data_IF_079291936468
#
_entry.id   IF_079291936468
#
_cell.length_a   1.000
_cell.length_b   1.000
_cell.length_c   1.000
_cell.angle_alpha   90.00
_cell.angle_beta   90.00
_cell.angle_gamma   90.00
#
_symmetry.space_group_name_H-M   'P 1'
#
loop_
_entity.id
_entity.type
_entity.pdbx_description
1 polymer ?
#
# COMPACT_ATOMS: atom_id res chain seq x y z
N UNK A 1 6.21 2.25 -28.32
CA UNK A 1 5.71 1.19 -26.80
C UNK A 1 5.48 2.52 -25.53
N UNK A 2 6.34 3.43 -26.00
CA UNK A 2 6.32 4.97 -24.69
C UNK A 2 5.02 5.45 -24.74
N UNK A 3 4.27 5.62 -26.10
CA UNK A 3 3.37 6.71 -26.25
C UNK A 3 1.95 4.85 -25.28
N UNK A 4 2.13 3.92 -25.04
CA UNK A 4 0.99 3.55 -24.27
C UNK A 4 1.21 3.17 -22.87
N UNK A 5 2.49 4.05 -22.58
CA UNK A 5 2.48 4.20 -20.74
C UNK A 5 2.26 5.49 -20.61
N UNK A 6 2.42 6.94 -21.28
CA UNK A 6 1.80 7.74 -21.24
C UNK A 6 0.56 7.95 -21.34
N UNK A 7 -0.20 7.27 -22.19
CA UNK A 7 -2.05 7.00 -22.33
C UNK A 7 -2.09 6.39 -21.03
N UNK A 8 -1.25 5.35 -20.62
CA UNK A 8 -1.73 4.69 -18.97
C UNK A 8 -1.51 5.49 -17.57
N UNK A 9 -0.59 6.30 -18.16
CA UNK A 9 -0.53 7.34 -16.81
C UNK A 9 -1.44 8.36 -16.64
N UNK A 10 -2.21 9.24 -18.09
CA UNK A 10 -2.82 9.97 -18.30
C UNK A 10 -4.47 9.45 -17.93
N UNK A 11 -5.08 8.01 -17.94
CA UNK A 11 -5.75 7.24 -18.00
C UNK A 11 -6.28 7.15 -16.29
N UNK A 12 -4.59 6.72 -15.60
CA UNK A 12 -4.92 6.20 -14.03
C UNK A 12 -4.87 8.21 -13.44
N UNK A 13 -4.83 8.98 -13.94
CA UNK A 13 -4.11 9.98 -13.05
C UNK A 13 -5.65 11.26 -13.37
N UNK A 14 -6.37 11.10 -14.34
CA UNK A 14 -7.28 12.39 -14.65
C UNK A 14 -6.31 13.46 -14.63
N UNK A 15 -7.31 14.62 -15.65
CA UNK A 15 -6.77 16.04 -15.82
C UNK A 15 -6.88 16.61 -14.63
N UNK A 16 -5.89 16.06 -13.30
CA UNK A 16 -6.02 17.25 -12.13
C UNK A 16 -5.00 16.59 -10.77
N UNK A 17 -4.73 15.58 -11.13
CA UNK A 17 -3.82 14.69 -10.30
C UNK A 17 -2.38 15.41 -9.80
N UNK A 18 -1.96 15.86 -8.94
CA UNK A 18 -0.58 15.72 -9.29
C UNK A 18 -0.01 14.46 -8.70
N UNK A 19 0.82 14.06 -8.88
CA UNK A 19 1.86 12.94 -8.47
C UNK A 19 2.49 13.11 -7.27
N UNK A 20 2.12 12.10 -6.28
CA UNK A 20 2.66 12.24 -4.52
C UNK A 20 3.92 11.76 -5.17
N UNK A 21 4.94 12.20 -4.33
CA UNK A 21 6.12 12.18 -3.96
C UNK A 21 6.06 10.57 -3.26
N UNK A 22 7.12 10.17 -4.11
CA UNK A 22 7.35 8.75 -2.68
C UNK A 22 8.15 8.96 -1.58
N UNK A 23 8.42 8.64 -0.43
CA UNK A 23 8.91 8.77 0.80
C UNK A 23 9.94 7.55 0.43
N UNK A 24 11.21 7.52 1.38
CA UNK A 24 12.18 6.40 1.02
C UNK A 24 12.41 6.25 -0.47
N UNK A 25 12.99 7.24 -1.21
CA UNK A 25 13.56 7.07 -2.12
C UNK A 25 15.08 7.88 -1.95
N UNK A 26 15.89 6.87 -3.15
CA UNK A 26 17.48 7.95 -2.87
C UNK A 26 17.60 8.49 -4.38
N UNK A 27 17.93 9.13 -4.88
CA UNK A 27 18.65 9.52 -6.29
C UNK A 27 19.96 9.49 -6.29
N UNK A 28 19.92 9.04 -7.46
CA UNK A 28 21.44 8.46 -8.00
C UNK A 28 21.81 8.99 -9.52
N UNK A 29 23.64 9.17 -8.91
CA UNK A 29 24.03 9.39 -10.11
C UNK A 29 23.52 9.53 -11.64
N UNK A 30 23.08 9.50 -12.59
CA UNK A 30 22.67 9.15 -13.89
C UNK A 30 20.98 9.17 -13.73
N UNK A 31 20.10 9.69 -13.00
CA UNK A 31 18.85 10.09 -13.33
C UNK A 31 17.98 8.26 -12.98
N UNK A 32 18.81 7.66 -12.12
CA UNK A 32 18.15 6.10 -11.76
C UNK A 32 17.79 6.93 -10.10
N UNK A 33 16.86 6.34 -9.64
CA UNK A 33 16.28 6.40 -8.59
C UNK A 33 16.11 4.85 -7.47
N UNK A 34 16.53 4.73 -6.43
CA UNK A 34 16.33 3.54 -5.37
C UNK A 34 15.47 3.40 -4.33
N UNK A 35 14.49 3.00 -4.59
CA UNK A 35 13.99 2.81 -3.62
C UNK A 35 14.47 1.72 -2.35
N UNK A 36 13.78 2.46 -1.13
CA UNK A 36 14.42 2.45 0.11
C UNK A 36 13.40 1.79 1.34
N UNK A 37 12.14 1.44 0.53
CA UNK A 37 10.73 0.97 1.47
C UNK A 37 10.47 -0.33 1.89
N UNK A 38 11.25 -1.84 1.11
CA UNK A 38 11.46 -3.12 1.41
C UNK A 38 12.64 -3.25 0.79
N UNK A 39 13.04 -4.48 1.36
CA UNK A 39 13.97 -5.11 1.25
C UNK A 39 14.52 -5.32 -0.61
N UNK A 40 13.43 -5.57 -1.26
CA UNK A 40 13.74 -5.38 -2.64
C UNK A 40 14.95 -4.12 -3.20
N UNK A 41 14.97 -3.00 -2.44
CA UNK A 41 15.53 -1.76 -3.19
C UNK A 41 15.90 -1.69 -4.23
N UNK A 42 14.59 -1.62 -5.03
CA UNK A 42 14.36 -1.48 -6.58
C UNK A 42 15.17 -0.27 -7.00
N UNK A 43 16.27 -0.47 -8.15
CA UNK A 43 16.50 0.58 -8.68
C UNK A 43 16.49 0.53 -9.82
N UNK A 44 15.72 2.31 -10.56
CA UNK A 44 14.98 2.25 -11.53
C UNK A 44 15.12 2.94 -12.73
N UNK A 45 15.44 3.02 -13.45
CA UNK A 45 15.45 4.35 -14.72
C UNK A 45 14.22 4.71 -15.19
N UNK A 46 14.34 6.54 -15.73
CA UNK A 46 13.00 7.26 -16.19
C UNK A 46 12.25 5.76 -16.51
N UNK A 47 10.59 6.26 -16.12
CA UNK A 47 9.61 5.53 -16.34
C UNK A 47 9.26 4.40 -16.43
N UNK A 48 10.44 4.08 -15.21
CA UNK A 48 10.12 2.42 -14.36
C UNK A 48 9.64 2.10 -13.37
N UNK A 49 8.68 0.79 -12.97
CA UNK A 49 7.98 0.89 -11.67
C UNK A 49 9.14 -0.33 -11.22
N UNK A 50 9.09 -0.05 -9.48
CA UNK A 50 9.42 -0.84 -9.09
C UNK A 50 8.71 -2.51 -8.74
N UNK A 51 8.82 -3.38 -8.53
CA UNK A 51 8.44 -4.74 -8.52
C UNK A 51 7.00 -4.68 -8.03
N UNK A 52 6.94 -4.16 -7.00
CA UNK A 52 5.52 -3.81 -6.20
C UNK A 52 4.37 -3.21 -7.64
N UNK A 53 4.94 -2.41 -8.35
CA UNK A 53 3.41 -1.74 -9.63
C UNK A 53 3.40 -0.78 -8.77
N UNK A 54 3.44 0.19 -7.62
CA UNK A 54 2.93 0.85 -7.32
C UNK A 54 3.79 2.40 -6.99
N UNK A 55 5.14 2.33 -7.67
CA UNK A 55 5.77 2.95 -7.64
C UNK A 55 6.57 3.56 -8.96
N UNK A 56 6.78 4.53 -9.52
CA UNK A 56 7.51 4.64 -10.55
C UNK A 56 8.48 5.48 -10.36
N UNK A 57 10.11 5.78 -10.81
CA UNK A 57 10.82 6.82 -11.16
C UNK A 57 9.89 7.67 -12.44
N UNK A 58 10.24 9.09 -12.16
CA UNK A 58 9.73 9.99 -12.69
C UNK A 58 10.60 11.16 -12.61
N UNK A 59 11.47 11.68 -13.81
CA UNK A 59 12.11 13.13 -13.71
C UNK A 59 12.91 12.58 -12.42
N UNK A 60 13.29 11.34 -12.63
CA UNK A 60 14.62 11.45 -11.14
C UNK A 60 14.31 11.22 -10.01
N UNK A 61 12.68 11.03 -9.47
CA UNK A 61 11.88 10.83 -8.71
C UNK A 61 11.00 9.94 -8.58
N UNK A 62 11.24 9.02 -7.10
CA UNK A 62 9.80 7.94 -7.14
C UNK A 62 8.78 9.20 -6.97
N UNK A 63 7.81 8.33 -7.32
CA UNK A 63 6.53 8.82 -7.15
C UNK A 63 5.46 7.25 -7.15
N UNK A 64 4.50 7.91 -6.31
CA UNK A 64 3.80 7.39 -5.31
C UNK A 64 2.14 6.79 -6.31
N UNK A 65 2.09 5.83 -6.91
CA UNK A 65 1.04 5.78 -8.20
C UNK A 65 0.13 5.38 -7.73
N UNK A 66 -0.14 4.79 -6.23
CA UNK A 66 -1.64 4.14 -5.71
C UNK A 66 -2.22 5.54 -4.28
N UNK A 67 -1.40 6.69 -4.16
CA UNK A 67 -1.58 7.74 -3.17
C UNK A 67 -3.33 8.02 -3.49
N UNK A 68 -3.61 7.54 -2.58
CA UNK A 68 -5.59 7.67 -2.35
C UNK A 68 -6.38 6.92 -3.01
N UNK A 69 -5.62 5.74 -4.04
CA UNK A 69 -5.99 5.05 -4.96
C UNK A 69 -7.06 4.21 -4.30
N UNK A 70 -8.34 4.15 -4.08
CA UNK A 70 -9.02 3.08 -3.22
C UNK A 70 -9.78 1.98 -4.54
N UNK A 71 -9.50 0.84 -4.24
CA UNK A 71 -9.93 -0.33 -5.53
C UNK A 71 -10.73 -1.29 -4.54
N UNK A 72 -10.94 -1.27 -3.53
CA UNK A 72 -11.92 -1.98 -2.58
C UNK A 72 -11.90 -1.14 -1.26
N UNK A 73 -13.04 -1.13 -0.98
CA UNK A 73 -13.81 -0.56 -0.09
C UNK A 73 -14.71 -1.01 0.54
N UNK A 74 -15.18 -2.08 1.97
CA UNK A 74 -16.10 -2.67 2.66
C UNK A 74 -15.99 -2.51 4.10
N UNK A 75 -16.92 -3.01 4.88
CA UNK A 75 -17.28 -3.35 6.05
C UNK A 75 -17.13 -4.41 6.11
N UNK A 76 -15.97 -5.05 7.23
CA UNK A 76 -16.18 -6.46 7.43
C UNK A 76 -15.95 -6.36 8.92
N UNK A 77 -16.07 -7.69 9.76
CA UNK A 77 -15.77 -7.90 11.11
C UNK A 77 -14.49 -7.87 11.05
N UNK A 78 -13.97 -7.65 12.49
CA UNK A 78 -12.33 -7.25 12.69
C UNK A 78 -11.58 -8.29 12.52
N UNK A 79 -12.57 -9.95 12.58
CA UNK A 79 -11.68 -11.24 12.70
C UNK A 79 -11.94 -11.55 11.57
N UNK A 80 -12.51 -10.91 10.38
CA UNK A 80 -12.22 -11.32 9.31
C UNK A 80 -10.97 -10.84 8.91
N UNK A 81 -10.25 -10.14 9.53
CA UNK A 81 -8.54 -9.46 9.81
C UNK A 81 -7.73 -10.40 10.57
N UNK A 82 -7.96 -11.26 10.93
CA UNK A 82 -7.51 -12.99 12.14
C UNK A 82 -6.75 -12.04 12.94
N UNK A 83 -7.57 -11.34 13.73
CA UNK A 83 -7.46 -10.36 14.57
C UNK A 83 -8.72 -10.58 15.94
N UNK A 84 -8.62 -12.00 16.48
CA UNK A 84 -9.28 -12.44 17.60
C UNK A 84 -9.54 -11.87 19.07
N UNK A 85 -8.44 -11.06 19.60
CA UNK A 85 -8.28 -10.26 20.52
C UNK A 85 -8.52 -8.81 20.46
N UNK A 86 -8.57 -8.32 19.66
CA UNK A 86 -8.24 -6.96 18.73
C UNK A 86 -9.97 -6.58 18.60
N UNK A 87 -10.78 -5.92 19.63
CA UNK A 87 -11.83 -5.31 19.83
C UNK A 87 -12.99 -6.08 19.31
N UNK A 88 -13.31 -7.23 19.98
CA UNK A 88 -14.04 -8.45 19.16
C UNK A 88 -15.65 -8.42 18.83
N UNK A 89 -16.16 -8.54 18.20
CA UNK A 89 -17.03 -7.94 17.71
C UNK A 89 -17.66 -6.90 17.05
N UNK A 90 -16.61 -6.45 16.68
CA UNK A 90 -16.70 -5.05 15.91
C UNK A 90 -16.42 -5.13 14.48
N UNK A 91 -17.04 -4.01 13.81
CA UNK A 91 -16.75 -3.79 12.67
C UNK A 91 -15.84 -2.51 12.43
N UNK A 92 -14.94 -2.98 11.11
CA UNK A 92 -13.78 -2.04 10.77
C UNK A 92 -14.31 -1.68 9.18
N UNK A 93 -13.68 -0.41 8.62
CA UNK A 93 -13.83 -0.34 7.57
C UNK A 93 -12.52 -0.83 6.87
N UNK A 94 -12.75 -1.27 6.09
CA UNK A 94 -11.45 -2.55 5.30
C UNK A 94 -11.43 -1.13 3.50
N UNK A 95 -10.47 -0.91 3.43
CA UNK A 95 -9.66 0.10 2.43
C UNK A 95 -8.42 -0.94 1.70
N UNK A 96 -8.63 -1.02 0.50
CA UNK A 96 -7.40 -1.49 -0.52
C UNK A 96 -7.12 -0.82 -1.27
N UNK A 97 -5.65 -0.74 -1.63
CA UNK A 97 -5.25 0.53 -3.26
C UNK A 97 -5.19 -1.14 -3.97
N UNK A 98 -4.04 -0.79 -4.84
CA UNK A 98 -3.09 -1.89 -5.45
C UNK A 98 -1.77 -2.15 -5.23
N UNK A 99 -1.05 -2.83 -6.49
CA UNK A 99 0.03 -3.48 -5.75
C UNK A 99 0.56 -4.13 -4.60
N UNK A 100 1.25 -4.78 -4.98
CA UNK A 100 2.27 -6.15 -4.11
C UNK A 100 3.86 -6.13 -4.08
N UNK A 101 4.80 -5.99 -3.06
CA UNK A 101 5.76 -6.40 -3.21
C UNK A 101 6.31 -7.81 -3.41
N UNK A 102 5.39 -8.80 -3.28
CA UNK A 102 5.33 -10.03 -3.03
C UNK A 102 4.54 -10.94 -4.25
N UNK A 103 4.96 -12.12 -5.17
CA UNK A 103 4.39 -12.42 -6.20
C UNK A 103 3.71 -13.79 -5.77
N UNK A 104 3.11 -14.24 -5.07
CA UNK A 104 3.00 -15.27 -4.54
C UNK A 104 1.86 -15.73 -5.49
N UNK A 105 1.84 -16.90 -6.20
CA UNK A 105 1.06 -17.61 -6.96
C UNK A 105 -0.32 -18.02 -6.55
N UNK A 106 -0.21 -18.26 -5.02
CA UNK A 106 -1.73 -18.49 -4.39
C UNK A 106 -2.50 -16.59 -4.47
N UNK A 107 -1.64 -15.61 -4.82
CA UNK A 107 -2.55 -14.91 -4.06
C UNK A 107 -3.53 -14.58 -4.94
N UNK A 108 -4.81 -14.77 -3.49
CA UNK A 108 -6.42 -14.33 -3.47
C UNK A 108 -7.12 -13.23 -4.41
N UNK A 109 -6.18 -12.08 -4.20
CA UNK A 109 -6.30 -10.51 -4.51
C UNK A 109 -5.49 -10.44 -5.85
N UNK A 110 -5.17 -11.19 -6.64
CA UNK A 110 -4.25 -11.29 -7.59
C UNK A 110 -4.64 -9.98 -8.72
N UNK A 111 -5.98 -10.13 -8.86
CA UNK A 111 -6.40 -8.80 -9.86
C UNK A 111 -5.85 -7.49 -9.29
N UNK A 112 -6.12 -7.05 -8.13
CA UNK A 112 -5.69 -5.82 -7.39
C UNK A 112 -4.27 -5.81 -6.87
N UNK A 113 -3.50 -7.21 -6.33
CA UNK A 113 -2.02 -7.15 -6.26
C UNK A 113 -1.02 -6.46 -7.76
N UNK A 114 -1.62 -7.27 -8.60
CA UNK A 114 -0.76 -7.07 -10.10
C UNK A 114 -1.30 -6.98 -11.32
N UNK A 115 -2.50 -6.48 -11.01
CA UNK A 115 -3.49 -6.37 -12.66
C UNK A 115 -3.30 -4.71 -12.41
N UNK A 116 -4.31 -4.04 -13.58
CA UNK A 116 -4.67 -2.94 -13.19
C UNK A 116 -6.14 -2.52 -12.96
N UNK A 117 -6.43 -2.26 -11.84
CA UNK A 117 -8.36 -2.30 -11.23
C UNK A 117 -8.10 -0.86 -11.33
N UNK A 118 -9.94 -0.77 -11.24
CA UNK A 118 -10.01 0.52 -11.58
C UNK A 118 -10.13 1.12 -9.76
N UNK A 119 -10.05 1.99 -9.88
CA UNK A 119 -10.05 2.98 -8.71
C UNK A 119 -10.73 4.34 -8.25
N UNK A 120 -10.80 4.72 -6.87
CA UNK A 120 -11.79 5.84 -6.81
C UNK A 120 -10.62 6.77 -6.51
N UNK A 121 -10.41 7.94 -5.95
CA UNK A 121 -9.78 8.62 -5.58
C UNK A 121 -10.47 9.13 -3.93
N UNK A 122 -9.59 8.93 -2.84
CA UNK A 122 -9.96 9.00 -1.44
C UNK A 122 -8.29 9.40 -1.18
N UNK A 123 -9.04 11.21 -0.39
CA UNK A 123 -8.22 11.91 0.39
C UNK A 123 -7.72 11.29 2.14
N UNK A 124 -6.79 10.78 2.40
CA UNK A 124 -6.21 10.44 3.64
C UNK A 124 -7.18 10.65 4.81
N UNK A 125 -7.74 12.03 5.22
CA UNK A 125 -8.97 12.58 5.64
C UNK A 125 -10.24 12.19 5.15
N UNK A 126 -10.26 11.53 4.14
CA UNK A 126 -11.83 10.80 3.54
C UNK A 126 -11.65 9.77 4.38
N UNK A 127 -10.45 8.91 4.36
CA UNK A 127 -10.94 7.19 5.41
C UNK A 127 -11.63 7.53 6.74
N UNK A 128 -11.01 8.45 7.61
CA UNK A 128 -10.98 8.76 8.94
C UNK A 128 -12.53 9.10 9.12
N UNK A 129 -13.03 10.49 8.13
CA UNK A 129 -14.08 10.77 7.67
C UNK A 129 -15.57 9.48 7.23
N UNK A 130 -15.26 8.59 6.74
CA UNK A 130 -16.05 7.38 6.03
C UNK A 130 -15.75 6.82 7.67
N UNK A 131 -15.01 6.55 8.23
CA UNK A 131 -15.07 5.66 9.46
C UNK A 131 -16.09 6.44 10.89
N UNK A 132 -15.72 7.71 10.86
CA UNK A 132 -16.45 8.34 11.93
C UNK A 132 -18.17 8.17 11.39
N UNK A 133 -18.46 8.42 10.04
CA UNK A 133 -19.91 8.52 9.51
C UNK A 133 -20.42 7.23 9.79
N UNK A 134 -19.78 6.23 9.34
CA UNK A 134 -20.16 4.27 9.13
C UNK A 134 -20.25 3.98 10.58
N UNK A 135 -19.69 5.15 11.85
CA UNK A 135 -19.93 4.75 12.84
C UNK A 135 -19.26 3.33 13.63
N UNK A 136 -18.08 3.43 12.89
CA UNK A 136 -16.91 1.92 12.96
C UNK A 136 -15.99 2.38 13.88
N UNK A 137 -15.57 1.80 14.82
CA UNK A 137 -14.44 1.82 15.83
C UNK A 137 -12.49 1.59 15.01
N UNK A 138 -12.80 1.28 13.69
CA UNK A 138 -11.41 1.41 13.10
C UNK A 138 -11.70 1.39 11.82
N UNK A 139 -10.22 1.35 11.42
CA UNK A 139 -9.87 1.30 9.32
C UNK A 139 -8.99 0.57 9.62
N UNK A 140 -9.25 -0.42 8.41
CA UNK A 140 -8.32 -1.37 8.36
C UNK A 140 -8.09 -1.19 6.94
N UNK A 141 -6.19 -1.26 6.55
CA UNK A 141 -5.63 -1.29 5.48
C UNK A 141 -5.41 -3.27 5.11
N UNK A 142 -5.84 -3.31 4.31
CA UNK A 142 -6.01 -4.61 3.56
C UNK A 142 -6.08 -5.03 2.10
N UNK A 143 -6.34 -6.55 1.52
CA UNK A 143 -6.76 -6.69 0.38
C UNK A 143 -4.83 -6.72 -0.70
N UNK A 144 -4.29 -5.67 -0.87
CA UNK A 144 -3.54 -6.25 -1.09
C UNK A 144 -2.35 -5.49 -0.55
N UNK A 145 -1.32 -5.43 -0.54
CA UNK A 145 0.28 -4.90 0.15
C UNK A 145 0.04 -3.15 0.57
N UNK A 146 -0.43 -3.09 2.24
CA UNK A 146 -0.71 -1.64 2.32
C UNK A 146 0.63 -0.85 1.91
N UNK A 147 1.56 -1.31 2.68
CA UNK A 147 3.36 -1.17 2.60
C UNK A 147 3.71 -0.31 1.46
N UNK A 148 3.43 -0.50 0.04
CA UNK A 148 3.45 -0.31 -0.66
C UNK A 148 2.97 1.06 -1.38
N UNK A 149 1.91 1.25 -0.66
CA UNK A 149 1.32 2.56 -0.89
C UNK A 149 1.57 3.51 0.43
N UNK A 150 2.88 3.70 0.40
CA UNK A 150 3.04 3.73 2.26
C UNK A 150 2.44 5.09 2.56
N UNK A 151 2.93 5.93 1.52
CA UNK A 151 2.23 7.68 2.05
C UNK A 151 0.93 7.86 2.10
N UNK A 152 0.29 7.19 1.43
CA UNK A 152 -1.17 7.00 1.67
C UNK A 152 -2.01 6.82 2.94
N UNK A 153 -1.39 5.42 3.47
CA UNK A 153 -1.49 4.69 4.53
C UNK A 153 -0.93 5.47 5.91
N UNK A 154 0.22 6.44 5.45
CA UNK A 154 0.84 6.81 6.73
C UNK A 154 -0.34 8.18 6.68
N UNK A 155 -0.28 8.98 6.15
CA UNK A 155 -1.20 9.94 6.47
C UNK A 155 -2.36 9.48 7.00
N UNK A 156 -2.91 8.74 5.85
CA UNK A 156 -4.71 8.15 6.34
C UNK A 156 -4.54 7.55 7.62
N UNK A 157 -3.76 6.69 8.21
CA UNK A 157 -3.35 6.54 9.91
C UNK A 157 -3.46 7.56 10.53
N UNK A 158 -2.52 8.65 10.32
CA UNK A 158 -2.40 10.00 11.20
C UNK A 158 -3.86 10.44 11.50
N UNK A 159 -4.17 10.42 10.58
CA UNK A 159 -5.44 11.53 10.32
C UNK A 159 -6.82 10.24 10.75
N UNK A 160 -6.70 9.40 11.26
CA UNK A 160 -7.56 8.36 11.47
C UNK A 160 -7.40 8.62 13.26
N UNK A 161 -6.07 8.25 13.38
CA UNK A 161 -6.07 8.34 15.27
C UNK A 161 -6.11 9.78 15.34
N UNK A 162 -5.91 10.79 14.71
CA UNK A 162 -6.18 12.49 15.39
C UNK A 162 -7.72 12.32 15.69
N UNK A 163 -9.00 11.31 14.57
CA UNK A 163 -10.02 11.36 14.74
C UNK A 163 -10.82 10.31 16.03
N UNK A 164 -9.34 9.69 16.40
CA UNK A 164 -10.38 8.42 17.48
C UNK A 164 -10.31 7.17 16.82
N UNK A 165 -10.11 6.88 15.58
CA UNK A 165 -10.69 5.74 15.01
C UNK A 165 -9.27 5.18 14.88
N UNK A 166 -9.58 3.77 15.24
CA UNK A 166 -8.26 2.56 15.75
C UNK A 166 -7.81 2.30 13.82
N UNK A 167 -5.97 1.55 13.89
CA UNK A 167 -5.64 1.70 13.30
C UNK A 167 -5.06 -0.01 12.74
N UNK A 168 -5.80 -0.38 11.63
CA UNK A 168 -5.21 -1.90 11.30
C UNK A 168 -4.48 -2.30 10.24
N UNK A 169 -3.19 -2.96 10.14
CA UNK A 169 -2.74 -3.22 8.83
C UNK A 169 -2.85 -4.91 8.93
N UNK A 170 -3.19 -5.09 7.43
CA UNK A 170 -3.24 -6.71 7.26
C UNK A 170 -1.85 -7.10 6.04
N UNK A 171 -0.97 -7.47 6.60
CA UNK A 171 -0.07 -6.74 6.15
C UNK A 171 1.04 -8.44 5.55
N UNK A 172 1.77 -8.58 4.79
CA UNK A 172 3.25 -9.47 4.22
C UNK A 172 4.54 -9.04 5.25
N UNK A 173 4.77 -7.80 5.77
CA UNK A 173 5.32 -7.47 6.71
C UNK A 173 7.07 -7.20 5.92
N UNK A 174 6.83 -7.55 4.91
CA UNK A 174 8.37 -7.45 3.65
C UNK A 174 8.51 -5.69 3.06
N UNK A 175 8.81 -5.40 4.65
CA UNK A 175 9.47 -3.75 4.80
C UNK A 175 10.44 -3.88 5.41
N UNK A 176 11.40 -2.22 5.28
CA UNK A 176 12.19 -1.97 6.24
C UNK A 176 12.08 -1.77 7.45
N UNK A 177 13.00 -1.52 8.20
CA UNK A 177 12.82 -1.32 9.86
C UNK A 177 12.02 0.10 10.09
N UNK A 178 13.06 1.11 9.51
CA UNK A 178 12.83 2.52 8.75
C UNK A 178 11.35 3.23 9.02
N UNK A 179 11.37 2.46 7.86
CA UNK A 179 9.24 2.76 7.54
C UNK A 179 8.93 2.44 7.97
N UNK A 180 8.77 0.98 8.76
CA UNK A 180 7.84 0.30 9.26
C UNK A 180 7.71 1.08 11.20
N UNK A 181 8.66 2.08 11.88
CA UNK A 181 8.67 2.21 13.03
C UNK A 181 8.14 3.40 12.92
N UNK A 182 8.27 4.21 11.85
CA UNK A 182 7.77 5.50 11.65
C UNK A 182 6.26 5.53 11.51
N UNK A 183 5.52 4.23 10.83
CA UNK A 183 4.40 4.46 10.97
C UNK A 183 3.52 3.47 11.89
N UNK A 184 4.48 2.52 12.75
CA UNK A 184 4.16 2.28 13.98
C UNK A 184 3.20 3.06 15.41
N UNK A 185 3.55 4.25 15.35
CA UNK A 185 3.18 5.05 16.04
C UNK A 185 1.23 5.39 15.72
N UNK A 186 1.31 5.16 14.95
CA UNK A 186 -0.21 5.19 14.21
C UNK A 186 -1.23 4.06 13.90
N UNK A 187 -0.73 2.99 14.40
CA UNK A 187 -1.10 1.72 13.89
C UNK A 187 -1.39 0.95 15.28
N UNK A 188 -2.87 0.17 15.71
CA UNK A 188 -3.04 0.01 16.93
C UNK A 188 -3.18 -1.89 16.66
N UNK A 189 -3.29 -2.42 15.65
CA UNK A 189 -3.09 -3.68 15.39
C UNK A 189 -2.63 -4.17 14.10
N UNK A 190 -1.86 -4.96 13.99
CA UNK A 190 -1.52 -5.67 12.88
C UNK A 190 -1.80 -7.36 12.81
N UNK A 191 -2.00 -7.43 11.70
CA UNK A 191 -1.55 -9.14 11.18
C UNK A 191 -1.05 -9.16 10.10
N UNK A 192 -0.16 -9.77 10.43
CA UNK A 192 1.35 -10.11 9.96
C UNK A 192 1.17 -11.59 8.95
N UNK A 193 0.98 -11.62 7.51
CA UNK A 193 0.88 -12.81 7.43
C UNK A 193 2.11 -13.72 6.55
N UNK A 194 1.95 -15.00 7.53
CA UNK A 194 3.50 -15.33 7.43
C UNK A 194 3.33 -16.50 5.80
N UNK A 195 4.41 -16.19 4.80
CA UNK A 195 3.40 -16.52 3.49
C UNK A 195 4.33 -17.60 3.10
N UNK A 196 5.45 -18.17 4.02
CA UNK A 196 5.95 -19.38 3.50
C UNK A 196 7.28 -19.41 4.68
N UNK A 197 7.79 -20.99 5.45
CA UNK A 197 8.25 -20.97 6.74
C UNK A 197 10.06 -21.09 6.27
N UNK A 198 10.36 -20.94 4.65
CA UNK A 198 11.99 -20.82 4.22
C UNK A 198 11.91 -19.68 3.56
N UNK A 199 13.32 -19.03 3.50
CA UNK A 199 13.70 -18.15 2.94
C UNK A 199 13.93 -18.74 1.71
N UNK A 200 14.33 -19.97 0.95
CA UNK A 200 14.11 -20.43 0.02
C UNK A 200 12.88 -20.12 -0.84
N UNK A 201 11.67 -20.93 -0.16
CA UNK A 201 10.44 -20.48 -0.84
C UNK A 201 9.93 -19.34 -0.26
N UNK A 202 10.20 -18.24 0.40
CA UNK A 202 9.83 -16.94 0.01
C UNK A 202 10.69 -16.65 -1.19
N UNK A 203 12.14 -16.38 -1.76
CA UNK A 203 12.50 -16.58 -2.57
C UNK A 203 12.03 -16.62 -4.11
N UNK A 204 11.96 -18.44 -3.82
CA UNK A 204 11.20 -18.98 -5.06
C UNK A 204 10.05 -18.99 -5.44
N UNK A 205 9.20 -18.89 -4.60
CA UNK A 205 7.50 -18.70 -4.83
C UNK A 205 6.80 -17.45 -4.44
N UNK A 206 7.62 -16.74 -3.51
CA UNK A 206 6.75 -15.33 -3.27
C UNK A 206 7.60 -14.33 -3.88
N UNK A 207 8.74 -14.21 -4.40
CA UNK A 207 9.63 -13.22 -4.90
C UNK A 207 9.84 -12.15 -3.86
N UNK A 208 10.21 -12.63 -2.59
CA UNK A 208 10.89 -12.15 -1.37
C UNK A 208 11.96 -12.68 -1.17
N UNK A 209 12.95 -12.21 -0.26
CA UNK A 209 13.64 -12.89 0.08
C UNK A 209 14.18 -12.61 1.74
#
# INVERSE_FOLDING_TARGET
RLYKWQKMCYTIYGSGDTMHEAMYAEEMENGAVKCRLCPHHCVRREGKLGLCGARMNHDGHFVSLNYGRVTSLGMDPVEKKPLRRFMPGTMTLSAGSFGCNLACPYCQNHAIAHGSPESQYVPPQGMARLAVKQDVPSLSFTYNEPMVGYEWVYDAARTAKEAGVKVILVTNGYVEREPLARLLPYVDAMNIDLKAFTEETYRTVCGGA
#
